data_IF_777262290102
#
_entry.id   IF_777262290102
#
_cell.length_a   1.000
_cell.length_b   1.000
_cell.length_c   1.000
_cell.angle_alpha   90.00
_cell.angle_beta   90.00
_cell.angle_gamma   90.00
#
_symmetry.space_group_name_H-M   'P 1'
#
loop_
_entity.id
_entity.type
_entity.pdbx_description
1 polymer ?
#
# COMPACT_ATOMS: atom_id res chain seq x y z
N UNK A 1 6.28 -3.18 -22.83
CA UNK A 1 5.93 -1.91 -22.78
C UNK A 1 6.68 -0.36 -23.70
N UNK A 2 6.34 0.37 -24.53
CA UNK A 2 7.03 1.33 -25.19
C UNK A 2 7.85 2.46 -24.00
N UNK A 3 7.12 3.13 -23.47
CA UNK A 3 7.66 4.04 -22.13
C UNK A 3 6.77 3.47 -20.90
N UNK A 4 6.94 4.30 -20.25
CA UNK A 4 6.18 4.69 -18.57
C UNK A 4 6.91 6.05 -18.05
N UNK A 5 6.29 6.59 -17.10
CA UNK A 5 5.94 7.81 -16.61
C UNK A 5 5.18 7.77 -15.58
N UNK A 6 5.46 8.61 -14.40
CA UNK A 6 4.11 9.07 -13.53
C UNK A 6 5.01 9.80 -12.20
N UNK A 7 4.43 9.94 -11.41
CA UNK A 7 4.27 10.40 -9.94
C UNK A 7 4.45 9.47 -8.90
N UNK A 8 5.05 9.25 -7.76
CA UNK A 8 4.99 8.12 -6.78
C UNK A 8 4.06 8.54 -5.83
N UNK A 9 3.90 10.06 -5.72
CA UNK A 9 3.66 10.59 -4.54
C UNK A 9 2.15 11.55 -4.94
N UNK A 10 1.79 11.12 -5.71
CA UNK A 10 0.33 11.79 -6.53
C UNK A 10 -1.08 10.89 -6.76
N UNK A 11 -2.09 10.74 -5.37
CA UNK A 11 -2.81 9.66 -5.61
C UNK A 11 -4.26 10.48 -4.98
N UNK A 12 -5.49 9.62 -5.18
CA UNK A 12 -6.61 10.17 -4.59
C UNK A 12 -6.21 10.91 -2.99
N UNK A 13 -5.19 10.73 -2.12
CA UNK A 13 -5.17 11.26 -0.64
C UNK A 13 -4.81 12.65 -0.64
N UNK A 14 -3.91 12.90 -2.18
CA UNK A 14 -3.55 14.19 -2.36
C UNK A 14 -5.09 15.26 -2.84
N UNK A 15 -6.02 14.56 -3.59
CA UNK A 15 -7.08 15.40 -3.91
C UNK A 15 -8.30 15.28 -2.48
N UNK A 16 -8.15 14.15 -1.83
CA UNK A 16 -8.89 13.91 -0.49
C UNK A 16 -8.16 15.54 0.49
N UNK A 17 -6.86 15.83 0.37
CA UNK A 17 -6.42 16.94 1.35
C UNK A 17 -6.82 17.99 0.61
N UNK A 18 -7.00 18.62 -0.81
CA UNK A 18 -7.18 19.92 -1.13
C UNK A 18 -8.77 20.35 -0.29
N UNK A 19 -9.42 19.42 -0.07
CA UNK A 19 -10.85 19.70 0.27
C UNK A 19 -10.53 19.70 1.77
N UNK A 20 -9.65 18.82 2.55
CA UNK A 20 -9.63 19.16 3.89
C UNK A 20 -8.71 20.46 4.02
N UNK A 21 -7.78 20.49 3.74
CA UNK A 21 -7.18 22.14 4.12
C UNK A 21 -8.30 23.35 3.61
N UNK A 22 -9.22 23.14 2.61
CA UNK A 22 -10.39 24.25 2.60
C UNK A 22 -11.13 24.16 3.60
N UNK A 23 -11.72 22.80 3.99
CA UNK A 23 -12.93 23.24 5.09
C UNK A 23 -12.08 23.95 6.29
N UNK A 24 -10.78 23.25 6.59
CA UNK A 24 -9.66 23.50 7.20
C UNK A 24 -8.83 25.22 7.78
N UNK A 25 -9.32 25.54 6.59
CA UNK A 25 -9.12 26.95 5.96
C UNK A 25 -10.27 27.73 6.40
N UNK A 26 -11.72 27.48 6.06
CA UNK A 26 -12.19 28.52 6.23
C UNK A 26 -13.13 28.37 7.73
N UNK A 27 -13.09 27.10 8.54
CA UNK A 27 -13.20 26.56 9.50
C UNK A 27 -12.25 27.49 10.87
N UNK A 28 -11.17 27.89 10.06
CA UNK A 28 -10.03 28.32 11.00
C UNK A 28 -10.48 30.03 11.14
N UNK A 29 -11.28 30.26 9.95
CA UNK A 29 -11.52 31.87 9.79
C UNK A 29 -12.38 32.15 10.43
N UNK A 30 -13.27 31.65 10.64
CA UNK A 30 -15.04 31.88 11.38
C UNK A 30 -14.82 31.54 12.51
N UNK A 31 -14.10 30.16 13.26
CA UNK A 31 -14.19 30.19 14.52
C UNK A 31 -12.76 30.06 15.26
N UNK A 32 -12.00 30.67 14.52
CA UNK A 32 -10.68 30.91 15.17
C UNK A 32 -9.68 29.29 15.44
N UNK A 33 -10.33 28.41 15.34
CA UNK A 33 -9.57 27.12 15.89
C UNK A 33 -9.13 26.46 14.26
N UNK A 34 -8.53 25.84 14.95
CA UNK A 34 -6.93 24.86 13.63
C UNK A 34 -7.30 23.49 14.04
N UNK A 35 -7.86 22.67 13.26
CA UNK A 35 -8.63 21.78 13.26
C UNK A 35 -7.31 20.29 12.64
N UNK A 36 -6.14 20.79 12.41
CA UNK A 36 -5.29 20.46 11.58
C UNK A 36 -4.69 19.46 12.88
N UNK A 37 -4.53 20.39 14.05
CA UNK A 37 -3.58 19.82 15.16
C UNK A 37 -4.47 19.17 15.40
N UNK A 38 -5.83 18.88 16.10
CA UNK A 38 -6.75 17.69 16.49
C UNK A 38 -6.51 16.59 15.72
N UNK A 39 -6.04 15.72 16.14
CA UNK A 39 -6.03 14.12 15.34
C UNK A 39 -7.58 13.74 15.00
N UNK A 40 -7.90 13.88 16.26
CA UNK A 40 -9.50 13.09 16.12
C UNK A 40 -10.42 14.18 14.78
N UNK A 41 -10.39 14.98 14.99
CA UNK A 41 -11.36 16.48 13.84
C UNK A 41 -10.09 15.90 12.40
N UNK A 42 -9.21 15.47 12.51
CA UNK A 42 -8.59 15.52 11.16
C UNK A 42 -8.85 14.27 10.08
N UNK A 43 -8.93 13.23 11.00
CA UNK A 43 -9.30 11.77 11.20
C UNK A 43 -11.17 11.68 10.11
N UNK A 44 -11.86 12.76 10.87
CA UNK A 44 -13.24 12.66 10.55
C UNK A 44 -12.89 14.00 9.49
N UNK A 45 -12.37 14.89 9.27
CA UNK A 45 -12.37 15.99 8.10
C UNK A 45 -12.04 14.62 6.50
N UNK A 46 -10.96 14.21 7.13
CA UNK A 46 -10.26 13.31 5.90
C UNK A 46 -11.42 12.14 5.19
N UNK A 47 -12.02 11.61 6.56
CA UNK A 47 -13.38 10.92 5.63
C UNK A 47 -14.47 11.16 5.03
N UNK A 48 -14.76 12.53 5.64
CA UNK A 48 -15.60 13.77 4.80
C UNK A 48 -15.47 13.97 3.74
N UNK A 49 -14.22 14.46 3.56
CA UNK A 49 -13.21 14.95 2.71
C UNK A 49 -13.60 13.51 0.76
N UNK A 50 -12.89 12.20 1.36
CA UNK A 50 -13.12 11.78 0.49
C UNK A 50 -14.46 11.22 0.34
N UNK A 51 -15.39 11.43 0.99
CA UNK A 51 -16.83 10.89 0.73
C UNK A 51 -17.49 11.92 -0.37
N UNK A 52 -16.94 13.14 -0.39
CA UNK A 52 -17.61 14.49 -1.03
C UNK A 52 -16.61 14.08 -1.91
N UNK A 53 -15.72 14.10 -2.73
CA UNK A 53 -14.97 13.80 -3.71
C UNK A 53 -15.91 12.80 -4.56
N UNK A 54 -15.64 11.90 -4.38
CA UNK A 54 -16.57 10.58 -4.27
C UNK A 54 -17.69 10.78 -5.24
N UNK A 55 -18.43 11.53 -4.58
CA UNK A 55 -20.04 12.30 -4.71
C UNK A 55 -19.85 13.05 -5.92
N UNK A 56 -18.85 13.84 -6.03
CA UNK A 56 -18.69 14.76 -6.36
C UNK A 56 -18.87 14.20 -8.46
N UNK A 57 -18.34 13.00 -7.87
CA UNK A 57 -17.91 12.44 -9.61
C UNK A 57 -19.41 11.92 -9.80
N UNK A 58 -20.48 11.90 -9.15
CA UNK A 58 -21.29 11.48 -9.69
C UNK A 58 -22.64 12.73 -10.03
N UNK A 59 -22.68 13.45 -8.83
CA UNK A 59 -23.30 15.15 -8.81
C UNK A 59 -22.34 16.06 -9.23
N UNK A 60 -23.20 17.20 -8.82
CA UNK A 60 -22.49 18.46 -9.21
C UNK A 60 -22.55 19.25 -8.17
N UNK A 61 -22.72 19.05 -6.87
CA UNK A 61 -22.75 19.56 -5.44
C UNK A 61 -22.78 18.66 -4.59
N UNK A 62 -21.94 18.41 -3.82
CA UNK A 62 -22.10 17.74 -2.58
C UNK A 62 -22.07 18.22 -1.10
N UNK A 63 -22.82 17.47 -0.36
CA UNK A 63 -23.08 18.65 1.04
C UNK A 63 -21.94 18.01 2.39
N UNK A 64 -21.46 18.93 3.14
CA UNK A 64 -20.17 18.32 4.10
C UNK A 64 -20.99 18.55 5.64
N UNK A 65 -21.56 18.04 6.31
CA UNK A 65 -22.23 18.07 7.91
C UNK A 65 -21.38 17.09 8.42
N UNK A 66 -20.18 17.88 9.55
CA UNK A 66 -19.90 17.24 10.77
C UNK A 66 -20.65 17.53 11.67
N UNK A 67 -21.06 17.32 12.63
CA UNK A 67 -21.63 17.89 13.66
C UNK A 67 -20.66 17.36 14.99
N UNK A 68 -20.76 18.20 15.95
CA UNK A 68 -19.90 18.17 17.60
C UNK A 68 -18.23 17.75 16.43
N UNK A 69 -17.36 18.55 15.86
CA UNK A 69 -16.37 18.27 15.45
C UNK A 69 -15.41 18.46 16.57
N UNK A 70 -15.08 20.03 17.14
CA UNK A 70 -14.74 20.34 18.11
C UNK A 70 -15.41 21.09 19.20
N UNK A 71 -14.89 21.25 20.13
CA UNK A 71 -15.80 22.27 21.34
C UNK A 71 -14.64 23.54 21.91
N UNK A 72 -15.17 24.19 22.17
CA UNK A 72 -14.55 25.51 23.23
C UNK A 72 -15.15 26.12 24.03
N UNK A 73 -14.90 27.16 24.33
CA UNK A 73 -15.17 27.97 25.54
C UNK A 73 -16.64 28.31 25.11
N UNK A 74 -17.50 28.58 24.22
CA UNK A 74 -18.58 28.44 23.91
C UNK A 74 -19.49 27.48 23.67
N UNK A 75 -19.32 26.30 23.09
CA UNK A 75 -19.75 25.12 23.45
C UNK A 75 -18.88 23.97 22.15
N UNK A 76 -19.76 23.47 21.64
CA UNK A 76 -19.45 22.29 20.59
C UNK A 76 -19.96 22.90 19.72
N UNK A 77 -19.16 22.99 18.07
CA UNK A 77 -18.95 23.40 17.01
C UNK A 77 -18.90 22.42 15.57
N UNK A 78 -19.64 22.71 14.89
CA UNK A 78 -19.98 21.76 13.55
C UNK A 78 -19.36 22.61 12.33
N UNK A 79 -19.40 21.57 11.12
CA UNK A 79 -19.16 22.11 10.17
C UNK A 79 -20.29 21.44 8.96
N UNK A 80 -21.02 22.64 8.35
CA UNK A 80 -22.02 22.57 7.33
C UNK A 80 -21.86 23.56 6.07
N UNK A 81 -21.43 23.00 5.36
CA UNK A 81 -20.41 23.29 3.93
C UNK A 81 -21.12 22.57 2.88
N UNK A 82 -21.36 23.28 1.77
CA UNK A 82 -21.64 22.60 0.38
C UNK A 82 -20.52 22.85 -1.08
N UNK A 83 -19.86 21.87 -1.29
CA UNK A 83 -18.86 21.84 -2.07
C UNK A 83 -19.54 21.51 -3.56
N UNK A 84 -19.58 22.46 -4.31
CA UNK A 84 -19.47 22.37 -6.00
C UNK A 84 -18.39 21.14 -6.73
N UNK A 85 -18.96 20.82 -7.35
CA UNK A 85 -17.59 19.84 -8.39
C UNK A 85 -16.98 21.03 -9.16
N UNK A 86 -17.35 22.33 -9.31
CA UNK A 86 -16.81 23.39 -10.10
C UNK A 86 -15.51 23.64 -9.21
N UNK A 87 -15.73 23.62 -7.91
CA UNK A 87 -15.03 24.53 -6.65
C UNK A 87 -13.95 23.18 -6.45
N UNK A 88 -14.17 22.05 -6.31
CA UNK A 88 -13.31 20.77 -6.20
C UNK A 88 -12.60 21.01 -7.48
N UNK A 89 -12.78 20.90 -8.53
CA UNK A 89 -11.72 21.41 -9.42
C UNK A 89 -10.99 22.40 -9.38
N UNK A 90 -11.23 23.35 -9.58
CA UNK A 90 -10.94 24.32 -8.68
C UNK A 90 -9.28 24.58 -8.31
N UNK A 91 -9.84 23.84 -6.63
CA UNK A 91 -9.42 23.64 -5.73
C UNK A 91 -8.05 22.49 -5.97
N UNK A 92 -8.45 21.27 -7.01
CA UNK A 92 -7.57 20.61 -7.55
C UNK A 92 -6.69 20.87 -8.62
N UNK A 93 -6.80 21.81 -8.91
CA UNK A 93 -6.28 22.14 -10.66
C UNK A 93 -4.70 22.11 -10.68
N UNK A 94 -3.98 22.47 -9.53
CA UNK A 94 -2.57 22.05 -9.72
C UNK A 94 -2.33 20.54 -9.63
N UNK A 95 -3.13 19.74 -9.15
CA UNK A 95 -2.80 18.38 -8.93
C UNK A 95 -2.94 17.74 -10.42
N UNK A 96 -4.68 17.76 -11.18
CA UNK A 96 -4.68 17.72 -12.39
C UNK A 96 -3.89 18.40 -13.04
N UNK A 97 -3.35 19.60 -13.34
CA UNK A 97 -2.14 19.85 -14.05
C UNK A 97 -0.99 18.70 -13.94
N UNK A 98 -0.37 18.31 -12.96
CA UNK A 98 0.53 17.32 -12.55
C UNK A 98 0.22 16.23 -13.33
N UNK A 99 -1.15 15.67 -13.24
CA UNK A 99 -1.07 14.52 -14.23
C UNK A 99 -0.99 14.61 -15.84
N UNK A 100 -0.47 15.79 -16.55
CA UNK A 100 -0.25 16.06 -17.79
C UNK A 100 1.08 15.60 -18.44
N UNK A 101 1.98 15.98 -17.31
CA UNK A 101 3.61 15.80 -17.57
C UNK A 101 3.56 14.58 -17.67
N UNK A 102 3.25 13.29 -16.68
CA UNK A 102 3.81 12.14 -17.40
C UNK A 102 3.33 11.83 -18.57
N UNK A 103 2.10 11.99 -19.00
CA UNK A 103 1.97 11.75 -20.26
C UNK A 103 2.67 11.94 -21.45
N UNK A 104 2.83 13.34 -21.41
CA UNK A 104 3.77 13.74 -22.26
C UNK A 104 4.74 13.77 -22.27
N UNK A 105 5.45 13.21 -21.59
CA UNK A 105 6.76 12.60 -21.18
C UNK A 105 6.60 10.93 -22.03
N UNK A 106 5.65 10.46 -21.55
CA UNK A 106 5.62 9.32 -21.83
C UNK A 106 5.41 8.82 -23.62
N UNK A 107 4.78 9.63 -24.19
CA UNK A 107 4.11 9.68 -25.57
C UNK A 107 5.65 10.35 -26.14
N UNK A 108 6.14 11.37 -25.88
CA UNK A 108 7.82 11.38 -26.17
C UNK A 108 8.80 10.14 -26.03
N UNK A 109 8.93 9.50 -25.14
CA UNK A 109 9.65 8.51 -24.99
C UNK A 109 9.52 7.56 -25.72
N UNK A 110 8.31 7.44 -26.06
CA UNK A 110 7.60 6.21 -26.70
C UNK A 110 7.99 6.25 -28.54
N UNK A 111 8.31 7.69 -28.46
CA UNK A 111 7.76 8.59 -29.79
C UNK A 111 6.73 7.78 -30.77
N UNK A 112 5.95 7.86 -30.36
CA UNK A 112 4.32 7.70 -30.55
C UNK A 112 3.17 9.02 -30.25
N UNK A 113 2.66 9.47 -31.60
CA UNK A 113 2.21 10.65 -31.39
C UNK A 113 0.64 10.34 -31.07
N UNK A 114 -0.27 11.33 -30.21
CA UNK A 114 -1.33 11.01 -29.65
C UNK A 114 -2.58 10.35 -30.45
N UNK A 115 -2.39 10.66 -32.12
CA UNK A 115 -3.21 10.22 -32.80
C UNK A 115 -2.95 8.85 -33.09
N UNK A 116 -2.07 8.23 -32.83
CA UNK A 116 -1.67 6.31 -33.04
C UNK A 116 -2.14 6.23 -31.77
N UNK A 117 -2.26 6.60 -30.47
CA UNK A 117 -2.96 5.82 -29.48
C UNK A 117 -4.45 5.17 -29.43
N UNK A 118 -4.17 3.90 -29.89
CA UNK A 118 -5.96 3.22 -30.36
C UNK A 118 -6.75 3.20 -29.36
N UNK A 119 -6.80 2.63 -27.96
CA UNK A 119 -7.20 2.41 -27.09
C UNK A 119 -6.61 3.92 -25.63
N UNK A 120 -7.77 3.94 -24.62
CA UNK A 120 -7.45 4.77 -23.38
C UNK A 120 -7.93 3.70 -22.64
N UNK A 121 -7.02 3.51 -21.17
CA UNK A 121 -7.30 2.67 -20.65
C UNK A 121 -7.03 3.28 -19.02
N UNK A 122 -8.26 3.59 -18.21
CA UNK A 122 -8.43 4.15 -17.34
C UNK A 122 -8.28 3.19 -16.09
N UNK A 123 -7.38 3.27 -15.14
CA UNK A 123 -7.36 2.40 -13.82
C UNK A 123 -6.67 2.95 -12.61
N UNK A 124 -7.25 2.47 -11.83
CA UNK A 124 -8.01 3.23 -10.24
C UNK A 124 -8.65 4.07 -9.78
N UNK A 125 -9.45 4.26 -8.46
CA UNK A 125 -10.79 4.96 -8.43
C UNK A 125 -10.66 6.46 -8.86
N UNK A 126 -9.29 6.86 -8.03
CA UNK A 126 -9.39 8.62 -8.56
C UNK A 126 -9.93 8.75 -10.51
N UNK A 127 -9.30 8.01 -11.17
CA UNK A 127 -10.11 8.13 -12.66
C UNK A 127 -11.49 8.14 -12.69
N UNK A 128 -12.43 8.03 -12.22
CA UNK A 128 -13.32 8.01 -11.83
C UNK A 128 -14.20 9.87 -11.74
N UNK A 129 -12.79 10.48 -11.26
CA UNK A 129 -13.15 12.17 -11.24
C UNK A 129 -13.13 12.41 -12.74
N UNK A 130 -14.37 13.53 -13.18
CA UNK A 130 -14.66 13.82 -14.32
C UNK A 130 -13.78 14.80 -15.35
N UNK A 131 -12.81 15.47 -14.72
CA UNK A 131 -11.70 16.57 -14.65
C UNK A 131 -10.87 15.66 -15.13
N UNK A 132 -10.46 14.52 -14.88
CA UNK A 132 -9.03 13.38 -14.93
C UNK A 132 -9.66 12.83 -16.29
N UNK A 133 -10.69 12.21 -16.33
CA UNK A 133 -11.15 11.61 -17.86
C UNK A 133 -11.49 12.74 -18.37
N UNK A 134 -11.83 14.02 -18.79
CA UNK A 134 -11.61 14.75 -19.64
C UNK A 134 -10.36 15.17 -19.95
N UNK A 135 -8.78 15.20 -19.33
CA UNK A 135 -7.39 15.57 -19.38
C UNK A 135 -6.99 14.23 -19.98
N UNK A 136 -7.36 13.03 -19.57
CA UNK A 136 -6.92 11.74 -20.15
C UNK A 136 -7.12 12.25 -21.57
N UNK A 137 -8.67 12.36 -21.86
CA UNK A 137 -9.10 12.32 -23.64
C UNK A 137 -8.27 13.29 -24.13
N UNK A 138 -7.84 14.47 -23.33
CA UNK A 138 -7.50 15.88 -24.26
C UNK A 138 -6.52 15.37 -24.65
N UNK A 139 -5.90 14.88 -23.98
CA UNK A 139 -4.15 14.31 -24.38
C UNK A 139 -3.71 13.47 -25.27
N UNK A 140 -4.78 12.53 -25.73
CA UNK A 140 -4.84 11.87 -26.95
C UNK A 140 -5.70 12.21 -28.06
N UNK A 141 -5.97 13.11 -28.17
CA UNK A 141 -7.12 13.72 -29.48
C UNK A 141 -8.12 13.31 -29.74
N UNK A 142 -8.67 13.09 -27.86
CA UNK A 142 -9.90 13.71 -28.20
C UNK A 142 -10.76 12.33 -27.30
N UNK A 143 -10.12 10.79 -27.74
CA UNK A 143 -10.45 9.72 -28.27
C UNK A 143 -11.37 9.85 -26.32
N UNK A 144 -12.27 8.20 -26.94
CA UNK A 144 -13.03 8.20 -25.40
C UNK A 144 -12.22 6.89 -24.27
N UNK A 145 -12.15 7.11 -23.06
CA UNK A 145 -11.89 6.04 -22.64
C UNK A 145 -12.75 4.56 -22.52
N UNK A 146 -11.87 3.61 -22.66
CA UNK A 146 -12.36 2.25 -22.75
C UNK A 146 -12.73 1.76 -21.71
N UNK A 147 -14.16 1.49 -21.44
CA UNK A 147 -15.07 1.04 -20.33
C UNK A 147 -15.23 -0.22 -20.18
N UNK A 148 -14.19 -1.37 -20.62
CA UNK A 148 -14.25 -2.91 -20.96
C UNK A 148 -13.72 -3.14 -19.67
N UNK A 149 -12.96 -2.50 -19.26
CA UNK A 149 -12.33 -3.13 -17.54
C UNK A 149 -12.74 -2.37 -16.41
N UNK A 150 -12.74 -3.47 -15.37
CA UNK A 150 -13.03 -2.91 -14.16
C UNK A 150 -11.29 -1.90 -13.75
N UNK A 151 -11.49 -0.36 -13.21
CA UNK A 151 -10.37 0.31 -12.40
C UNK A 151 -9.92 -0.17 -11.67
N UNK A 152 -10.81 -1.05 -11.00
CA UNK A 152 -10.84 -1.47 -9.27
C UNK A 152 -9.96 -2.79 -9.67
N UNK A 153 -10.33 -3.86 -10.44
CA UNK A 153 -9.77 -5.56 -10.34
C UNK A 153 -8.91 -5.15 -11.62
N UNK A 154 -8.71 -4.77 -12.01
CA UNK A 154 -7.82 -5.13 -13.49
C UNK A 154 -6.29 -5.45 -13.34
N UNK A 155 -5.67 -4.88 -12.24
CA UNK A 155 -4.53 -5.01 -11.52
C UNK A 155 -4.45 -6.37 -11.48
N UNK A 156 -5.17 -6.65 -10.20
CA UNK A 156 -5.04 -8.11 -9.55
C UNK A 156 -5.46 -8.92 -10.42
N UNK A 157 -6.26 -9.30 -11.63
CA UNK A 157 -6.67 -10.01 -13.03
C UNK A 157 -5.38 -10.00 -13.13
N UNK A 158 -5.00 -8.73 -13.94
CA UNK A 158 -3.24 -9.17 -14.92
C UNK A 158 -2.20 -9.86 -13.92
N UNK A 159 -2.14 -8.93 -12.53
CA UNK A 159 -1.20 -10.81 -11.67
C UNK A 159 -1.77 -11.89 -11.76
N UNK A 160 -3.32 -12.64 -11.86
CA UNK A 160 -3.22 -13.39 -11.51
C UNK A 160 -2.90 -14.17 -13.21
N UNK A 161 -3.01 -13.51 -14.08
CA UNK A 161 -3.28 -13.62 -15.61
C UNK A 161 -1.23 -14.23 -15.43
N UNK A 162 -0.42 -12.80 -14.91
CA UNK A 162 1.11 -13.12 -14.95
C UNK A 162 1.67 -14.76 -14.07
N UNK A 163 0.78 -14.71 -13.06
CA UNK A 163 0.65 -16.05 -12.48
C UNK A 163 0.95 -17.03 -12.91
N UNK A 164 -0.25 -17.17 -13.52
CA UNK A 164 -0.44 -18.32 -14.61
C UNK A 164 0.32 -18.36 -15.79
N UNK A 165 0.93 -17.58 -16.64
CA UNK A 165 2.42 -17.53 -17.19
C UNK A 165 3.31 -18.07 -16.22
N UNK A 166 3.27 -18.08 -15.40
CA UNK A 166 4.93 -18.43 -14.64
C UNK A 166 4.64 -19.92 -14.08
N UNK A 167 3.51 -20.18 -13.76
CA UNK A 167 2.82 -21.77 -13.60
C UNK A 167 2.65 -22.72 -14.98
N UNK A 168 2.72 -21.90 -16.21
CA UNK A 168 2.70 -22.57 -17.21
C UNK A 168 1.41 -22.83 -18.00
N UNK A 169 0.57 -22.53 -16.59
CA UNK A 169 -1.05 -23.02 -17.13
C UNK A 169 -1.58 -21.90 -18.49
N UNK A 170 -0.63 -20.79 -18.48
CA UNK A 170 -0.94 -19.83 -19.52
C UNK A 170 -0.41 -19.86 -20.81
N UNK A 171 -0.56 -20.49 -21.66
CA UNK A 171 0.73 -19.90 -22.63
C UNK A 171 0.20 -18.80 -23.86
N UNK A 172 1.20 -18.99 -24.99
CA UNK A 172 1.42 -17.86 -25.73
C UNK A 172 1.00 -16.63 -25.52
N UNK A 173 1.27 -16.11 -24.30
CA UNK A 173 1.62 -14.72 -24.12
C UNK A 173 3.38 -14.38 -23.60
N UNK A 174 3.74 -13.42 -24.29
CA UNK A 174 5.15 -13.02 -23.87
C UNK A 174 5.09 -11.35 -23.41
N UNK A 175 5.39 -11.07 -22.09
CA UNK A 175 5.44 -9.60 -21.67
C UNK A 175 7.15 -8.98 -21.72
N UNK A 176 7.45 -8.07 -22.50
CA UNK A 176 7.98 -7.53 -22.21
C UNK A 176 8.50 -6.51 -21.63
N UNK A 177 8.78 -5.91 -20.70
CA UNK A 177 8.37 -4.72 -19.76
C UNK A 177 9.71 -3.63 -19.80
N UNK A 178 9.80 -2.40 -19.36
CA UNK A 178 11.02 -1.54 -18.89
C UNK A 178 11.05 -1.43 -17.89
N UNK A 179 12.68 -1.12 -17.67
CA UNK A 179 12.79 0.27 -16.38
C UNK A 179 12.26 1.35 -16.10
N UNK A 180 11.30 1.84 -15.62
CA UNK A 180 11.18 3.10 -15.40
C UNK A 180 11.96 4.67 -15.33
N UNK A 181 13.17 4.41 -14.69
CA UNK A 181 14.07 5.74 -14.62
C UNK A 181 15.67 5.03 -15.17
N UNK A 182 16.49 6.00 -15.42
CA UNK A 182 17.64 5.63 -15.70
C UNK A 182 18.51 5.13 -14.49
N UNK A 183 19.31 4.13 -14.78
CA UNK A 183 20.34 3.51 -14.01
C UNK A 183 21.90 3.95 -14.10
N UNK A 184 22.40 4.15 -12.99
CA UNK A 184 23.61 4.85 -12.87
C UNK A 184 24.78 5.21 -11.88
N UNK A 185 25.94 5.60 -12.21
CA UNK A 185 26.82 5.82 -11.14
C UNK A 185 27.26 7.53 -10.96
N UNK A 186 27.79 7.83 -9.81
CA UNK A 186 28.30 8.53 -9.44
C UNK A 186 30.24 9.07 -10.39
N UNK A 187 30.16 9.87 -10.71
CA UNK A 187 31.69 10.25 -11.29
C UNK A 187 32.32 11.09 -10.95
N UNK A 188 33.38 11.38 -10.90
CA UNK A 188 34.25 12.69 -10.53
C UNK A 188 33.81 13.64 -10.90
N UNK A 189 33.32 14.83 -10.09
CA UNK A 189 32.56 16.09 -10.07
C UNK A 189 31.50 15.99 -9.67
N UNK A 190 30.79 14.49 -8.90
CA UNK A 190 29.40 14.13 -8.79
C UNK A 190 28.45 14.44 -9.60
N UNK A 191 28.68 14.06 -11.15
CA UNK A 191 28.09 13.85 -11.94
C UNK A 191 27.24 12.85 -12.42
N UNK A 192 26.19 12.33 -12.54
CA UNK A 192 25.70 11.11 -12.69
C UNK A 192 25.96 10.68 -14.10
N UNK A 193 26.70 9.65 -14.29
CA UNK A 193 26.83 9.03 -15.67
C UNK A 193 25.73 7.35 -15.68
N UNK A 194 25.31 7.85 -16.47
CA UNK A 194 23.66 6.86 -17.28
C UNK A 194 24.52 5.23 -18.10
N UNK A 195 24.76 4.14 -17.43
CA UNK A 195 24.73 3.00 -17.83
C UNK A 195 23.26 2.44 -18.38
N UNK A 196 22.21 2.51 -17.81
CA UNK A 196 21.22 1.51 -18.47
C UNK A 196 20.16 2.92 -18.22
N UNK A 197 19.78 3.52 -19.69
CA UNK A 197 18.50 4.38 -19.93
C UNK A 197 17.28 4.22 -19.56
N UNK A 198 16.47 5.18 -18.63
CA UNK A 198 14.98 4.80 -18.67
C UNK A 198 14.41 3.71 -19.95
N UNK A 199 13.03 3.26 -19.85
CA UNK A 199 12.37 2.78 -21.00
C UNK A 199 13.35 1.75 -21.31
N UNK A 200 14.42 1.33 -21.06
CA UNK A 200 15.32 0.06 -21.33
C UNK A 200 14.50 -1.44 -21.20
N UNK A 201 14.16 -1.84 -21.71
CA UNK A 201 13.70 -3.62 -22.08
C UNK A 201 14.35 -4.21 -20.73
N UNK A 202 13.52 -4.80 -19.90
CA UNK A 202 14.28 -6.08 -18.95
C UNK A 202 13.90 -7.19 -19.26
N UNK A 203 14.02 -8.61 -19.13
CA UNK A 203 16.06 -8.58 -18.24
C UNK A 203 16.71 -7.54 -18.92
N UNK A 204 18.00 -6.88 -18.81
CA UNK A 204 18.82 -6.19 -19.09
C UNK A 204 20.12 -6.60 -18.72
N UNK A 205 21.51 -6.35 -19.38
CA UNK A 205 22.82 -6.37 -18.39
C UNK A 205 23.44 -5.50 -19.47
N UNK A 206 24.70 -4.75 -18.59
CA UNK A 206 25.43 -3.57 -19.76
C UNK A 206 26.50 -3.23 -17.89
N UNK A 207 27.98 -3.49 -19.23
CA UNK A 207 29.07 -3.01 -18.57
C UNK A 207 29.83 -2.12 -18.92
N UNK A 208 30.15 -1.20 -17.93
CA UNK A 208 31.09 -0.15 -18.47
C UNK A 208 32.41 0.10 -17.30
N UNK A 209 33.61 0.22 -18.05
CA UNK A 209 34.56 0.26 -17.36
C UNK A 209 35.17 1.71 -16.58
N UNK A 210 35.10 1.86 -15.57
CA UNK A 210 35.64 2.96 -15.26
C UNK A 210 37.13 3.21 -14.10
N UNK A 211 37.92 4.33 -13.98
CA UNK A 211 38.87 4.25 -12.98
C UNK A 211 39.36 5.29 -12.31
N UNK A 212 40.36 5.18 -11.47
CA UNK A 212 40.65 5.51 -10.24
C UNK A 212 40.69 7.19 -10.46
N UNK A 213 39.99 8.18 -9.71
CA UNK A 213 40.25 9.31 -9.68
C UNK A 213 41.38 10.03 -9.34
N UNK A 214 42.22 9.13 -8.07
CA UNK A 214 43.30 9.98 -7.71
C UNK A 214 44.24 8.71 -7.81
N UNK A 215 45.99 9.36 -7.59
CA UNK A 215 46.77 8.51 -7.38
C UNK A 215 47.13 7.86 -6.35
N UNK A 216 47.72 6.33 -6.67
CA UNK A 216 47.80 5.08 -6.05
C UNK A 216 46.13 5.37 -4.56
N UNK A 217 45.31 5.21 -5.44
CA UNK A 217 43.73 5.08 -5.02
C UNK A 217 43.94 3.88 -4.01
N UNK A 218 43.33 3.40 -2.92
CA UNK A 218 43.45 2.22 -2.16
C UNK A 218 42.01 1.19 -2.73
N UNK A 219 41.09 1.97 -2.57
CA UNK A 219 39.50 1.96 -3.15
C UNK A 219 38.98 2.68 -3.87
N UNK A 220 37.86 2.26 -4.62
CA UNK A 220 36.92 2.91 -5.25
C UNK A 220 35.52 2.58 -4.94
N UNK A 221 34.86 4.00 -4.69
CA UNK A 221 33.53 4.18 -4.20
C UNK A 221 32.65 4.10 -4.94
N UNK A 222 31.98 3.12 -5.12
CA UNK A 222 30.74 3.20 -6.25
C UNK A 222 29.27 3.88 -5.27
N UNK A 223 28.77 4.58 -6.02
CA UNK A 223 27.64 5.30 -5.87
C UNK A 223 26.59 4.91 -6.70
N UNK A 224 25.77 4.04 -6.96
CA UNK A 224 24.37 3.93 -7.60
C UNK A 224 23.44 4.50 -7.72
N UNK A 225 22.95 5.13 -8.41
CA UNK A 225 22.34 6.47 -8.53
C UNK A 225 20.85 5.65 -9.55
N UNK A 226 19.99 5.97 -9.26
CA UNK A 226 18.60 6.38 -9.86
C UNK A 226 17.87 7.49 -10.49
N UNK A 227 17.73 8.33 -11.82
CA UNK A 227 17.03 9.22 -11.89
C UNK A 227 17.75 9.65 -13.00
N UNK A 228 16.85 11.12 -13.63
CA UNK A 228 17.48 11.32 -14.67
C UNK A 228 18.28 12.87 -14.81
N UNK A 229 18.29 13.24 -13.72
CA UNK A 229 19.00 14.69 -13.06
C UNK A 229 20.65 14.37 -13.65
N UNK A 230 21.36 15.83 -13.91
CA UNK A 230 22.90 15.53 -14.11
C UNK A 230 23.60 14.90 -13.46
N UNK A 231 23.54 15.43 -12.23
CA UNK A 231 24.26 15.74 -10.85
C UNK A 231 23.55 14.52 -9.89
N UNK A 232 24.87 13.36 -9.42
CA UNK A 232 24.37 12.91 -8.23
C UNK A 232 23.40 12.96 -7.29
N UNK A 233 23.84 14.42 -6.62
CA UNK A 233 23.05 15.02 -5.73
C UNK A 233 21.19 14.76 -5.95
N UNK A 234 21.41 15.04 -7.03
CA UNK A 234 19.71 15.47 -7.63
C UNK A 234 18.54 14.12 -7.61
N UNK A 235 19.86 13.11 -7.84
CA UNK A 235 18.81 11.55 -8.35
C UNK A 235 18.95 10.80 -6.51
N UNK A 236 18.29 9.86 -6.63
CA UNK A 236 18.02 8.88 -5.67
C UNK A 236 19.13 7.66 -5.64
N UNK A 237 19.73 8.16 -4.50
CA UNK A 237 20.70 6.90 -3.77
C UNK A 237 20.05 5.72 -4.13
N UNK A 238 20.58 4.49 -4.70
CA UNK A 238 19.78 3.25 -4.09
C UNK A 238 21.16 2.33 -3.37
N UNK A 239 22.71 2.53 -3.26
CA UNK A 239 22.88 1.97 -2.59
C UNK A 239 24.56 2.32 -2.79
N UNK A 240 25.26 2.01 -2.01
CA UNK A 240 27.12 2.73 -2.12
C UNK A 240 27.84 1.25 -1.70
N UNK A 241 28.49 0.73 -2.59
CA UNK A 241 29.44 -0.33 -1.74
C UNK A 241 31.38 0.15 -2.51
N UNK A 242 32.37 -0.32 -2.12
CA UNK A 242 33.69 -0.18 -2.01
C UNK A 242 34.28 -1.12 -2.36
N UNK A 243 35.10 -0.95 -3.63
CA UNK A 243 36.05 -2.02 -3.87
C UNK A 243 37.28 -1.92 -3.58
N UNK A 244 37.79 -2.36 -2.83
CA UNK A 244 38.88 -2.47 -2.20
C UNK A 244 40.18 -3.42 -2.20
N UNK A 245 41.35 -2.74 -2.25
CA UNK A 245 42.44 -3.40 -2.69
C UNK A 245 42.90 -3.34 -3.67
N UNK A 246 42.72 -2.25 -4.45
CA UNK A 246 43.45 -1.58 -5.32
C UNK A 246 44.68 -1.52 -5.73
N UNK A 247 45.49 -1.97 -6.61
CA UNK A 247 46.96 -1.93 -6.28
C UNK A 247 47.32 0.08 -6.73
N UNK A 248 48.41 0.30 -6.36
CA UNK A 248 48.84 1.46 -6.29
C UNK A 248 49.54 1.85 -8.00
N UNK A 249 48.58 2.84 -8.23
CA UNK A 249 48.90 3.26 -9.60
C UNK A 249 48.26 4.16 -9.89
N UNK A 250 48.91 5.24 -10.85
CA UNK A 250 48.90 6.84 -11.28
C UNK A 250 46.95 6.08 -11.51
N UNK A 251 46.79 7.37 -11.45
CA UNK A 251 45.01 7.46 -11.77
C UNK A 251 44.99 7.34 -12.65
N UNK A 252 43.55 6.71 -13.79
CA UNK A 252 43.72 6.33 -14.87
C UNK A 252 43.64 4.78 -15.22
N UNK A 253 44.98 4.41 -14.75
CA UNK A 253 45.48 2.96 -14.48
C UNK A 253 44.24 2.15 -14.33
N UNK A 254 44.25 2.22 -13.16
CA UNK A 254 43.82 0.72 -12.63
C UNK A 254 41.69 0.61 -13.67
N UNK A 255 41.09 -0.58 -14.09
CA UNK A 255 40.42 -0.64 -14.84
C UNK A 255 38.80 -1.30 -14.12
N UNK A 256 38.59 -0.59 -13.63
CA UNK A 256 37.43 -1.15 -12.70
C UNK A 256 36.16 -1.20 -13.24
N UNK A 257 35.39 -2.63 -13.88
CA UNK A 257 34.40 -2.95 -14.67
C UNK A 257 33.11 -3.06 -13.99
N UNK A 258 32.15 -2.28 -13.93
CA UNK A 258 30.94 -1.87 -12.97
C UNK A 258 30.03 -2.86 -14.11
N UNK A 259 29.27 -3.32 -13.36
CA UNK A 259 28.20 -4.30 -14.59
C UNK A 259 26.72 -4.10 -13.66
N UNK A 260 25.85 -3.39 -14.38
CA UNK A 260 24.69 -3.55 -14.34
C UNK A 260 23.59 -4.73 -14.42
N UNK A 261 22.97 -5.67 -13.86
CA UNK A 261 22.14 -6.66 -14.09
C UNK A 261 20.63 -6.25 -13.79
N UNK A 262 19.64 -6.16 -14.45
CA UNK A 262 18.84 -5.77 -13.83
C UNK A 262 17.58 -6.94 -14.43
N UNK A 263 17.19 -8.42 -13.24
CA UNK A 263 16.21 -8.88 -13.74
C UNK A 263 14.91 -8.82 -14.56
N UNK A 264 14.03 -10.23 -14.59
CA UNK A 264 12.82 -9.88 -14.74
C UNK A 264 11.71 -9.43 -13.96
N UNK A 265 12.32 -9.50 -12.58
CA UNK A 265 11.48 -8.76 -11.73
C UNK A 265 11.65 -7.33 -11.33
N UNK A 266 12.73 -6.40 -12.21
CA UNK A 266 13.10 -5.41 -11.76
C UNK A 266 14.01 -5.17 -10.70
N UNK A 267 14.68 -6.50 -10.33
CA UNK A 267 15.90 -5.95 -8.99
C UNK A 267 17.30 -6.26 -9.99
N UNK A 268 17.90 -4.89 -9.16
CA UNK A 268 19.32 -5.01 -9.54
C UNK A 268 20.43 -5.14 -9.11
N UNK A 269 21.36 -5.70 -9.81
CA UNK A 269 22.81 -6.46 -9.46
C UNK A 269 23.39 -5.81 -9.66
N UNK A 270 24.27 -4.64 -8.91
CA UNK A 270 25.21 -4.15 -9.52
C UNK A 270 26.92 -4.46 -9.04
N UNK A 271 27.96 -5.19 -9.69
CA UNK A 271 28.88 -5.55 -9.81
C UNK A 271 29.97 -5.00 -10.00
N UNK A 272 31.13 -4.51 -9.15
CA UNK A 272 32.07 -4.01 -9.82
C UNK A 272 33.18 -4.78 -9.33
N UNK A 273 34.24 -4.82 -10.76
CA UNK A 273 35.31 -6.22 -10.72
C UNK A 273 36.54 -5.16 -10.97
N UNK A 274 37.71 -5.38 -10.49
CA UNK A 274 38.89 -4.54 -11.14
C UNK A 274 39.54 -5.68 -11.85
N UNK A 275 39.95 -5.40 -12.97
CA UNK A 275 40.34 -6.56 -14.40
C UNK A 275 41.78 -7.24 -13.75
N UNK A 276 43.04 -5.99 -13.26
CA UNK A 276 44.29 -6.22 -12.89
C UNK A 276 44.52 -7.45 -12.15
N UNK A 277 43.46 -7.53 -10.76
CA UNK A 277 43.55 -8.40 -9.48
C UNK A 277 42.77 -9.33 -9.50
N UNK A 278 41.36 -8.84 -10.26
CA UNK A 278 40.45 -9.89 -10.36
C UNK A 278 39.43 -9.97 -9.15
N UNK A 279 39.64 -9.39 -8.23
CA UNK A 279 38.84 -8.80 -7.06
C UNK A 279 37.32 -8.08 -7.80
N UNK A 280 36.96 -8.71 -6.80
CA UNK A 280 35.04 -8.19 -7.26
C UNK A 280 34.53 -7.84 -5.85
N UNK A 281 33.33 -6.81 -6.01
CA UNK A 281 32.39 -6.26 -5.02
C UNK A 281 31.20 -6.47 -5.87
N UNK A 282 29.77 -6.69 -5.48
CA UNK A 282 28.20 -6.85 -5.88
C UNK A 282 27.32 -6.39 -4.60
N UNK A 283 26.25 -5.32 -4.71
CA UNK A 283 25.77 -5.42 -4.19
C UNK A 283 24.39 -5.58 -4.80
N UNK A 284 23.64 -6.30 -3.99
CA UNK A 284 21.81 -6.50 -4.67
C UNK A 284 20.99 -5.62 -4.17
N UNK A 285 20.46 -4.51 -5.01
CA UNK A 285 19.32 -3.80 -4.47
C UNK A 285 18.10 -4.06 -5.39
N UNK A 286 17.19 -4.87 -4.23
CA UNK A 286 15.76 -5.13 -4.42
C UNK A 286 14.84 -3.99 -4.31
N UNK A 287 14.02 -3.91 -5.28
CA UNK A 287 13.09 -2.74 -4.63
C UNK A 287 12.07 -2.42 -3.47
N UNK A 288 12.03 -1.46 -3.03
CA UNK A 288 11.22 -1.55 -1.86
C UNK A 288 11.20 -2.44 -0.27
N UNK A 289 11.92 -3.40 -0.04
CA UNK A 289 12.04 -3.68 1.21
C UNK A 289 14.12 -3.09 1.64
N UNK A 290 13.74 -2.59 2.37
CA UNK A 290 15.26 -2.18 3.29
C UNK A 290 15.62 -3.00 4.44
N UNK A 291 14.23 -3.93 4.46
CA UNK A 291 14.71 -5.03 5.81
C UNK A 291 15.77 -6.25 5.13
N UNK A 292 16.47 -6.41 5.70
CA UNK A 292 17.47 -7.66 5.82
C UNK A 292 16.83 -8.76 5.89
N UNK A 293 17.51 -9.68 5.43
CA UNK A 293 16.77 -11.17 5.97
C UNK A 293 16.57 -11.77 7.65
N UNK A 294 17.48 -11.07 8.35
CA UNK A 294 17.16 -10.97 9.67
C UNK A 294 15.57 -10.60 10.15
N UNK A 295 14.99 -9.18 9.63
CA UNK A 295 14.13 -8.59 9.94
C UNK A 295 12.99 -9.00 9.40
N UNK A 296 13.33 -10.06 8.11
CA UNK A 296 12.16 -10.70 7.66
C UNK A 296 11.54 -12.00 8.02
N UNK A 297 12.81 -12.76 9.02
CA UNK A 297 12.64 -14.24 9.34
C UNK A 297 12.31 -13.54 11.21
N UNK A 298 12.33 -12.49 11.74
CA UNK A 298 11.67 -11.83 12.79
C UNK A 298 9.96 -11.50 12.36
N UNK A 299 9.39 -10.81 11.31
CA UNK A 299 8.80 -10.58 11.26
C UNK A 299 7.98 -12.04 10.81
N UNK A 300 8.34 -12.66 9.95
CA UNK A 300 7.11 -13.86 9.76
C UNK A 300 7.33 -15.46 11.38
N UNK A 301 8.16 -14.83 12.45
CA UNK A 301 7.89 -15.58 13.85
C UNK A 301 6.44 -14.53 14.32
N UNK A 302 7.22 -13.11 14.34
CA UNK A 302 6.12 -12.13 15.03
C UNK A 302 4.81 -12.48 14.11
N UNK A 303 4.66 -13.12 13.09
CA UNK A 303 3.09 -13.13 11.90
C UNK A 303 2.69 -14.35 13.09
N UNK A 304 3.34 -15.36 13.16
CA UNK A 304 3.23 -16.69 13.24
C UNK A 304 2.95 -17.22 14.74
N UNK A 305 3.14 -16.04 15.61
CA UNK A 305 2.81 -15.78 17.21
C UNK A 305 1.40 -14.69 17.41
N UNK A 306 1.52 -14.02 15.97
CA UNK A 306 0.07 -13.30 16.16
C UNK A 306 -0.90 -14.08 15.75
N UNK A 307 -0.69 -15.26 14.90
CA UNK A 307 -1.72 -16.19 13.84
C UNK A 307 -2.10 -17.24 15.41
N UNK A 308 -0.96 -17.72 16.27
CA UNK A 308 -1.41 -18.12 17.02
C UNK A 308 -2.27 -17.38 18.17
N UNK A 309 -2.18 -16.41 18.46
CA UNK A 309 -2.78 -15.69 19.68
C UNK A 309 -4.61 -15.43 18.71
N UNK A 310 -4.37 -15.16 17.66
CA UNK A 310 -5.54 -14.57 17.05
C UNK A 310 -6.62 -16.02 17.03
N UNK A 311 -5.73 -17.50 16.66
CA UNK A 311 -6.26 -18.77 16.90
C UNK A 311 -7.14 -18.72 18.61
N UNK A 312 -6.18 -18.41 19.37
CA UNK A 312 -7.08 -18.22 20.58
C UNK A 312 -7.39 -17.43 21.33
N UNK A 313 -7.82 -16.23 20.38
CA UNK A 313 -8.45 -15.37 21.02
C UNK A 313 -10.31 -15.21 20.10
N UNK A 314 -9.70 -15.94 19.18
CA UNK A 314 -11.33 -16.86 17.73
C UNK A 314 -11.63 -17.97 18.99
N UNK A 315 -10.89 -18.85 19.64
CA UNK A 315 -11.95 -20.14 20.23
C UNK A 315 -12.07 -19.62 21.66
N UNK A 316 -11.72 -18.72 22.47
CA UNK A 316 -12.35 -17.66 23.78
C UNK A 316 -13.79 -17.12 22.97
N UNK A 317 -13.63 -16.74 22.00
CA UNK A 317 -14.94 -16.46 21.69
C UNK A 317 -15.80 -16.86 21.52
N UNK A 318 -15.70 -18.02 20.30
CA UNK A 318 -16.60 -19.18 20.12
C UNK A 318 -16.78 -20.09 21.08
N UNK A 319 -16.34 -20.13 21.89
CA UNK A 319 -16.57 -20.80 23.28
C UNK A 319 -17.54 -19.75 24.54
N UNK A 320 -17.53 -18.97 24.34
CA UNK A 320 -18.59 -17.85 24.81
C UNK A 320 -19.92 -17.78 24.06
N UNK A 321 -19.59 -17.37 22.74
CA UNK A 321 -20.96 -17.65 22.17
C UNK A 321 -21.64 -19.29 22.16
N UNK A 322 -20.91 -19.85 21.98
CA UNK A 322 -21.52 -21.42 22.41
C UNK A 322 -22.21 -21.58 23.70
N UNK A 323 -21.54 -20.86 24.94
CA UNK A 323 -22.01 -21.32 26.21
C UNK A 323 -23.31 -20.39 26.43
N UNK A 324 -23.38 -18.71 25.81
CA UNK A 324 -23.97 -17.90 26.06
C UNK A 324 -25.38 -18.36 24.97
N UNK A 325 -25.79 -19.51 23.66
CA UNK A 325 -26.31 -20.35 23.57
C UNK A 325 -27.02 -21.28 24.29
N UNK A 326 -26.55 -22.24 24.71
CA UNK A 326 -26.77 -23.25 25.51
C UNK A 326 -27.42 -22.39 26.73
N UNK A 327 -26.91 -21.17 27.52
CA UNK A 327 -27.72 -20.56 28.90
C UNK A 327 -28.96 -19.99 28.02
N UNK A 328 -29.16 -19.78 27.31
CA UNK A 328 -30.64 -19.11 26.14
C UNK A 328 -31.12 -20.11 26.14
N UNK A 329 -30.65 -21.35 25.49
CA UNK A 329 -31.86 -22.97 25.41
C UNK A 329 -31.99 -23.35 26.14
N UNK A 330 -31.03 -23.33 27.46
CA UNK A 330 -31.40 -24.11 28.49
C UNK A 330 -32.78 -23.25 29.48
N UNK A 331 -32.64 -21.76 29.74
CA UNK A 331 -33.77 -20.89 30.11
C UNK A 331 -35.42 -21.12 29.46
N UNK A 332 -34.99 -21.11 28.37
CA UNK A 332 -36.32 -21.05 27.31
C UNK A 332 -36.75 -22.71 27.61
N UNK A 333 -35.86 -23.81 27.32
CA UNK A 333 -36.30 -25.42 27.70
C UNK A 333 -37.11 -25.24 28.92
N UNK A 334 -36.29 -24.88 30.65
CA UNK A 334 -36.91 -25.18 31.29
C UNK A 334 -38.56 -24.58 31.68
N UNK A 335 -38.43 -22.85 31.11
CA UNK A 335 -39.45 -22.59 31.05
C UNK A 335 -40.47 -22.84 30.52
N UNK A 336 -40.40 -23.18 28.90
CA UNK A 336 -41.40 -24.10 28.12
C UNK A 336 -42.11 -25.22 28.73
N UNK A 337 -41.41 -25.90 29.98
CA UNK A 337 -41.62 -27.16 30.42
C UNK A 337 -42.41 -26.84 31.39
N UNK A 338 -41.45 -26.21 32.31
CA UNK A 338 -42.63 -25.74 33.79
C UNK A 338 -42.40 -26.31 35.03
N UNK A 339 -43.82 -27.27 34.89
CA UNK A 339 -44.29 -28.27 36.35
C UNK A 339 -43.49 -29.25 35.86
N UNK A 340 -43.39 -30.00 34.51
CA UNK A 340 -43.34 -31.03 33.71
C UNK A 340 -41.89 -31.68 33.69
N UNK A 341 -40.82 -30.40 34.54
CA UNK A 341 -39.60 -31.01 34.59
C UNK A 341 -39.33 -31.89 36.35
N UNK A 342 -38.93 -33.37 36.59
CA UNK A 342 -38.83 -33.55 37.57
C UNK A 342 -37.89 -32.59 38.50
N UNK A 343 -38.54 -32.69 39.87
CA UNK A 343 -37.55 -31.61 40.86
C UNK A 343 -36.48 -31.71 40.83
N UNK A 344 -35.66 -32.95 40.88
CA UNK A 344 -34.43 -33.57 41.06
C UNK A 344 -33.81 -32.59 40.18
N UNK A 345 -34.27 -33.60 38.88
CA UNK A 345 -33.23 -32.92 37.60
C UNK A 345 -33.12 -31.09 37.77
N UNK A 346 -34.19 -30.51 38.03
CA UNK A 346 -34.39 -29.28 37.98
C UNK A 346 -33.45 -28.68 38.94
N UNK A 347 -32.97 -29.62 40.49
CA UNK A 347 -32.35 -28.62 41.23
C UNK A 347 -30.72 -29.01 41.26
N UNK A 348 -30.53 -29.88 39.69
CA UNK A 348 -29.34 -30.14 39.56
C UNK A 348 -28.93 -28.83 38.33
N UNK A 349 -29.97 -28.75 37.64
CA UNK A 349 -29.51 -27.82 36.32
C UNK A 349 -29.15 -26.70 36.80
N UNK A 350 -30.44 -25.68 37.59
CA UNK A 350 -30.43 -24.65 38.20
C UNK A 350 -29.03 -23.77 38.48
N UNK A 351 -28.10 -24.31 39.69
CA UNK A 351 -27.10 -24.27 39.86
C UNK A 351 -26.20 -24.08 38.92
N UNK A 352 -25.76 -25.03 38.14
CA UNK A 352 -25.28 -25.36 37.30
C UNK A 352 -25.40 -24.41 35.36
N UNK A 353 -26.47 -23.98 35.07
CA UNK A 353 -26.97 -22.96 34.59
C UNK A 353 -26.72 -21.38 34.97
N UNK A 354 -26.75 -21.14 36.32
CA UNK A 354 -26.63 -19.84 36.79
C UNK A 354 -25.21 -19.75 36.78
N UNK A 355 -24.25 -20.60 37.61
CA UNK A 355 -22.93 -20.70 37.04
C UNK A 355 -22.29 -20.32 35.82
N UNK A 356 -22.96 -20.83 34.76
CA UNK A 356 -22.31 -20.86 33.38
C UNK A 356 -22.86 -19.69 32.98
N UNK A 357 -24.03 -19.08 33.31
CA UNK A 357 -24.52 -17.77 32.87
C UNK A 357 -22.91 -16.52 33.58
N UNK A 358 -23.10 -16.54 35.19
CA UNK A 358 -21.88 -15.80 35.54
C UNK A 358 -20.68 -16.08 35.02
N UNK A 359 -20.47 -16.79 34.91
CA UNK A 359 -18.76 -17.19 33.76
C UNK A 359 -19.01 -16.33 33.05
N UNK A 360 -20.39 -16.06 31.90
CA UNK A 360 -20.02 -15.82 30.71
C UNK A 360 -20.14 -14.35 30.64
N UNK A 361 -21.09 -14.03 31.65
CA UNK A 361 -21.01 -12.65 32.09
C UNK A 361 -19.70 -11.98 31.90
N UNK A 362 -18.74 -12.23 32.37
CA UNK A 362 -17.14 -11.51 32.39
C UNK A 362 -16.09 -10.93 31.22
N UNK A 363 -15.98 -10.13 31.29
CA UNK A 363 -15.13 -9.37 30.15
C UNK A 363 -14.24 -10.89 29.86
N UNK A 364 -13.55 -11.05 30.33
CA UNK A 364 -12.48 -12.28 29.88
C UNK A 364 -12.26 -13.63 30.70
N UNK A 365 -13.77 -14.35 30.31
CA UNK A 365 -13.88 -15.84 30.54
C UNK A 365 -12.83 -16.85 30.82
N UNK A 366 -12.51 -17.54 31.70
CA UNK A 366 -11.58 -18.69 31.58
C UNK A 366 -12.10 -19.82 30.34
N UNK A 367 -11.36 -19.78 29.53
CA UNK A 367 -12.03 -20.64 28.17
C UNK A 367 -12.21 -22.18 27.99
N UNK A 368 -11.12 -22.68 29.16
CA UNK A 368 -11.42 -24.05 29.53
C UNK A 368 -12.30 -24.36 30.45
N UNK A 369 -12.31 -23.43 31.42
CA UNK A 369 -13.46 -23.38 32.81
C UNK A 369 -14.75 -23.68 31.53
N UNK A 370 -15.17 -22.84 31.00
CA UNK A 370 -15.77 -22.43 30.00
C UNK A 370 -16.58 -23.32 29.43
N UNK A 371 -15.72 -24.68 28.59
CA UNK A 371 -15.52 -25.61 27.70
C UNK A 371 -16.50 -26.62 28.94
N UNK A 372 -15.60 -26.75 29.98
CA UNK A 372 -16.01 -27.72 30.60
C UNK A 372 -17.68 -27.75 31.36
N UNK A 373 -18.21 -26.24 31.74
CA UNK A 373 -19.01 -25.88 32.29
C UNK A 373 -20.15 -26.14 30.91
N UNK A 374 -19.58 -25.93 30.06
CA UNK A 374 -20.73 -26.06 28.82
C UNK A 374 -21.46 -27.61 28.84
N UNK A 375 -20.01 -27.89 28.81
CA UNK A 375 -20.36 -29.64 28.74
C UNK A 375 -20.91 -30.18 29.75
N UNK A 376 -21.07 -30.05 31.12
CA UNK A 376 -21.36 -30.35 32.25
C UNK A 376 -23.09 -30.39 31.97
N UNK A 377 -23.20 -28.49 31.99
CA UNK A 377 -24.57 -28.06 31.45
C UNK A 377 -25.50 -29.02 30.44
N UNK A 378 -24.53 -29.44 28.88
CA UNK A 378 -24.85 -30.36 28.13
C UNK A 378 -24.76 -32.05 28.71
N UNK A 379 -24.59 -32.23 29.64
CA UNK A 379 -24.80 -33.99 29.92
C UNK A 379 -25.85 -33.99 31.01
N UNK A 380 -26.44 -33.13 31.69
CA UNK A 380 -27.54 -33.17 32.40
C UNK A 380 -28.55 -32.71 31.76
N UNK A 381 -29.07 -31.85 30.74
CA UNK A 381 -30.14 -31.77 29.91
C UNK A 381 -30.11 -33.05 28.77
N UNK A 382 -28.84 -33.91 28.49
CA UNK A 382 -29.24 -35.34 27.88
C UNK A 382 -30.79 -36.00 29.43
N UNK A 383 -30.36 -35.79 30.15
CA UNK A 383 -31.26 -36.74 30.75
C UNK A 383 -32.43 -36.15 31.16
N UNK A 384 -32.57 -34.91 30.34
CA UNK A 384 -34.49 -34.40 30.90
C UNK A 384 -34.84 -34.68 29.50
N UNK A 385 -34.51 -35.45 28.49
CA UNK A 385 -34.44 -35.72 27.22
C UNK A 385 -35.25 -37.18 27.11
N UNK A 386 -34.50 -37.87 28.31
CA UNK A 386 -34.43 -39.65 28.31
C UNK A 386 -35.89 -39.73 29.54
#
# INVERSE_FOLDING_TARGET
>A
VLATNGDTQLGGDDFDKVIVDWLAEDFQKTEGIDLLKDRQALQRLTEAAEKAKIELSGVQEAKISLPFITADASGPKHIEQSLSRAKFEQLASKLIARCRTPVENALKDSKISASEINEIVLVGGSTRIPSIQSLASELVGGKKPNQSVNPDEVVAVGAAVQAGVLAGDVKDIVLLDVTPLSLGVETLGGVATVLIPRNTTIPTKKTEVFSTATDSQPSVEIVVLQGERQFAKDNKILGTFRLDGVPPAPRGVPQIEVTFDIDANGILNVGAKDRGTGKEQTITIAGSSTLDKTDVDKMVQDAEANAAEDSKRKDAVETKNNAESLVYQTEKQLSDLGDKVPADLKASIDPKLQALKDKVAEAEPDTELLKTMTKDLQEELMKVGQ
#
